data_IF_462455001044
#
_entry.id   IF_462455001044
#
_cell.length_a   1.000
_cell.length_b   1.000
_cell.length_c   1.000
_cell.angle_alpha   90.00
_cell.angle_beta   90.00
_cell.angle_gamma   90.00
#
_symmetry.space_group_name_H-M   'P 1'
#
loop_
_entity.id
_entity.type
_entity.pdbx_description
1 polymer ?
#
# COMPACT_ATOMS: atom_id res chain seq x y z
N UNK A 1 -1.74 29.20 12.84
CA UNK A 1 -1.41 29.81 11.85
C UNK A 1 -3.09 29.80 10.89
N UNK A 2 -3.63 30.80 10.98
CA UNK A 2 -5.08 30.56 10.80
C UNK A 2 -4.79 31.22 9.18
N UNK A 3 -5.51 30.29 8.36
CA UNK A 3 -5.97 30.41 6.62
C UNK A 3 -7.31 30.62 6.52
N UNK A 4 -7.40 31.94 7.11
CA UNK A 4 -8.67 32.61 6.33
C UNK A 4 -8.10 33.72 5.56
N UNK A 5 -8.28 33.61 4.17
CA UNK A 5 -8.60 34.56 3.41
C UNK A 5 -8.45 33.87 1.64
N UNK A 6 -9.23 33.27 1.18
CA UNK A 6 -9.62 33.48 -0.37
C UNK A 6 -11.18 33.01 -0.55
N UNK A 7 -11.53 32.45 -0.25
CA UNK A 7 -12.91 32.37 0.13
C UNK A 7 -14.26 33.85 -0.51
N UNK A 8 -14.00 34.69 -0.34
CA UNK A 8 -15.06 35.54 -0.58
C UNK A 8 -14.94 36.56 -1.77
N UNK A 9 -14.73 36.29 -2.90
CA UNK A 9 -15.36 37.06 -4.25
C UNK A 9 -15.92 36.51 -5.05
N UNK A 10 -17.14 35.75 -5.52
CA UNK A 10 -18.06 35.39 -6.25
C UNK A 10 -19.96 35.10 -5.76
N UNK A 11 -20.05 36.04 -4.53
CA UNK A 11 -21.38 35.91 -3.96
C UNK A 11 -22.13 37.23 -3.61
N UNK A 12 -21.46 38.62 -4.30
CA UNK A 12 -21.59 39.61 -3.99
C UNK A 12 -22.61 40.02 -5.59
N UNK A 13 -23.84 39.73 -5.73
CA UNK A 13 -25.22 39.70 -6.37
C UNK A 13 -26.49 40.68 -5.62
N UNK A 14 -26.18 41.87 -5.70
CA UNK A 14 -27.00 43.04 -5.42
C UNK A 14 -28.44 42.53 -4.71
N UNK A 15 -28.82 42.90 -3.74
CA UNK A 15 -30.13 42.96 -3.19
C UNK A 15 -30.57 44.79 -3.56
N UNK A 16 -31.92 44.44 -4.40
CA UNK A 16 -32.05 46.05 -4.73
C UNK A 16 -33.29 46.22 -3.53
N UNK A 17 -33.09 47.23 -2.45
CA UNK A 17 -34.17 47.42 -1.64
C UNK A 17 -35.21 48.58 -2.54
N UNK A 18 -36.34 47.73 -2.49
CA UNK A 18 -37.72 49.03 -2.40
C UNK A 18 -39.12 47.64 -2.60
N UNK A 19 -40.00 47.30 -1.85
CA UNK A 19 -41.11 48.34 -1.91
C UNK A 19 -41.48 48.01 -0.43
N UNK A 20 -42.16 48.88 0.59
CA UNK A 20 -43.14 48.83 1.94
C UNK A 20 -44.27 48.50 1.13
N UNK A 21 -45.22 47.58 1.86
CA UNK A 21 -46.63 47.37 1.94
C UNK A 21 -47.05 46.79 3.36
N UNK A 22 -48.12 47.70 3.39
CA UNK A 22 -48.34 47.97 4.75
C UNK A 22 -49.47 46.67 4.93
N UNK A 23 -49.96 46.37 6.37
CA UNK A 23 -50.46 45.24 7.07
C UNK A 23 -52.18 45.53 7.48
N UNK A 24 -52.50 44.66 7.02
CA UNK A 24 -53.60 44.26 7.47
C UNK A 24 -54.07 42.89 7.58
N UNK A 25 -54.79 42.39 8.71
CA UNK A 25 -55.25 41.07 9.42
C UNK A 25 -56.93 40.58 9.10
N UNK A 26 -56.93 39.16 8.43
CA UNK A 26 -57.79 38.34 8.49
C UNK A 26 -57.64 36.91 8.08
N UNK A 27 -57.24 35.76 8.71
CA UNK A 27 -57.56 34.38 8.76
C UNK A 27 -58.81 33.95 7.63
N UNK A 28 -58.96 32.98 7.18
CA UNK A 28 -58.19 31.74 6.94
C UNK A 28 -57.66 30.56 6.60
N UNK A 29 -57.27 29.85 6.53
CA UNK A 29 -56.98 28.38 5.61
C UNK A 29 -57.27 28.14 4.22
N UNK A 30 -55.84 27.63 3.78
CA UNK A 30 -55.63 27.10 3.10
C UNK A 30 -54.16 25.99 2.39
N UNK A 31 -54.18 25.15 1.78
CA UNK A 31 -53.14 24.67 0.90
C UNK A 31 -52.11 23.88 1.30
N UNK A 32 -51.48 23.01 1.77
CA UNK A 32 -50.33 22.43 1.26
C UNK A 32 -49.93 22.83 0.00
N UNK A 33 -48.82 23.71 -0.85
CA UNK A 33 -48.68 24.13 -1.53
C UNK A 33 -46.94 24.13 -1.69
N UNK A 34 -47.36 22.61 -2.97
CA UNK A 34 -45.64 21.67 -3.42
C UNK A 34 -44.66 23.11 -3.49
N UNK A 35 -43.72 22.52 -3.44
CA UNK A 35 -42.78 23.32 -3.68
C UNK A 35 -42.32 23.15 -4.97
N UNK A 36 -42.93 24.30 -5.72
CA UNK A 36 -42.10 24.53 -7.17
C UNK A 36 -40.71 24.80 -7.92
N UNK A 37 -40.33 23.61 -7.90
CA UNK A 37 -38.62 24.03 -8.30
C UNK A 37 -38.33 25.80 -9.17
N UNK A 38 -38.05 26.44 -8.60
CA UNK A 38 -37.70 27.45 -9.28
C UNK A 38 -36.26 26.57 -10.53
N UNK A 39 -36.30 27.29 -11.56
CA UNK A 39 -35.65 26.45 -13.01
C UNK A 39 -34.58 27.23 -12.12
N UNK A 40 -33.06 26.47 -11.20
CA UNK A 40 -31.87 27.32 -11.44
C UNK A 40 -30.97 26.76 -12.89
N UNK A 41 -30.96 27.22 -13.31
CA UNK A 41 -29.81 27.53 -14.93
C UNK A 41 -28.66 27.15 -14.24
N UNK A 42 -28.35 25.93 -14.62
CA UNK A 42 -27.10 25.27 -14.79
C UNK A 42 -26.48 25.99 -15.80
N UNK A 43 -26.39 27.36 -16.45
CA UNK A 43 -25.98 27.29 -18.01
C UNK A 43 -24.30 28.29 -17.83
N UNK A 44 -23.72 27.81 -18.75
CA UNK A 44 -22.35 28.35 -19.06
C UNK A 44 -21.52 28.27 -18.45
N UNK A 45 -20.49 26.90 -18.08
CA UNK A 45 -19.51 26.72 -18.27
C UNK A 45 -18.82 27.05 -19.58
N UNK A 46 -17.43 28.05 -19.14
CA UNK A 46 -16.81 28.84 -20.12
C UNK A 46 -16.16 27.73 -20.73
N UNK A 47 -16.01 27.16 -22.32
CA UNK A 47 -14.83 26.75 -23.08
C UNK A 47 -13.51 26.96 -23.12
N UNK A 48 -12.94 26.42 -22.07
CA UNK A 48 -11.56 26.62 -21.97
C UNK A 48 -10.41 26.63 -22.96
N UNK A 49 -10.50 27.55 -23.11
CA UNK A 49 -8.97 27.79 -23.81
C UNK A 49 -7.43 27.54 -23.24
N UNK A 50 -6.81 27.02 -24.08
CA UNK A 50 -5.28 26.40 -24.07
C UNK A 50 -4.60 26.65 -22.43
N UNK A 51 -3.90 26.03 -22.00
CA UNK A 51 -2.94 25.98 -21.16
C UNK A 51 -1.90 26.40 -21.00
N UNK A 52 -1.66 27.72 -20.37
CA UNK A 52 -0.34 28.49 -19.79
C UNK A 52 0.59 27.68 -19.32
N UNK A 53 2.00 27.98 -19.69
CA UNK A 53 3.01 27.11 -19.29
C UNK A 53 3.46 28.07 -18.38
N UNK A 54 3.47 27.72 -17.04
CA UNK A 54 4.78 28.30 -16.25
C UNK A 54 6.02 28.00 -16.14
N UNK A 55 6.96 28.78 -15.76
CA UNK A 55 8.25 28.36 -16.28
C UNK A 55 9.01 27.76 -14.70
N UNK A 56 9.85 26.99 -14.78
CA UNK A 56 10.13 26.37 -13.63
C UNK A 56 11.24 27.58 -12.77
N UNK A 57 11.06 27.66 -11.72
CA UNK A 57 12.43 27.82 -10.41
C UNK A 57 13.38 27.09 -10.66
N UNK A 58 14.70 27.17 -11.13
CA UNK A 58 15.66 26.91 -10.60
C UNK A 58 16.77 27.57 -9.88
N UNK A 59 16.98 27.20 -8.72
CA UNK A 59 17.32 28.44 -7.23
C UNK A 59 19.19 27.13 -7.06
N UNK A 60 19.95 28.14 -8.08
CA UNK A 60 20.90 28.12 -7.34
C UNK A 60 21.58 28.00 -6.07
N UNK A 61 22.44 26.85 -5.80
CA UNK A 61 22.59 26.73 -4.04
C UNK A 61 24.42 26.88 -4.10
N UNK A 62 24.76 27.43 -3.64
CA UNK A 62 26.27 28.03 -3.08
C UNK A 62 26.81 27.27 -2.46
N UNK A 63 28.30 27.43 -2.21
CA UNK A 63 29.58 27.13 -1.50
C UNK A 63 29.39 26.70 0.03
N UNK A 64 29.71 25.56 0.64
CA UNK A 64 30.04 25.86 1.91
C UNK A 64 31.88 25.16 1.65
N UNK A 65 32.83 26.01 1.55
CA UNK A 65 33.77 26.22 2.62
C UNK A 65 34.58 25.20 3.58
N UNK A 66 35.67 24.48 3.12
CA UNK A 66 36.77 23.79 3.84
C UNK A 66 36.56 24.54 5.22
N UNK A 67 36.69 23.96 6.78
CA UNK A 67 37.28 23.99 7.44
C UNK A 67 38.37 23.24 8.19
N UNK A 68 39.64 23.01 8.13
CA UNK A 68 40.71 22.57 8.64
C UNK A 68 40.40 22.52 10.07
N UNK A 69 40.76 21.40 10.84
CA UNK A 69 40.28 20.96 12.13
C UNK A 69 41.84 20.25 12.52
N UNK A 70 42.40 20.38 13.58
CA UNK A 70 43.63 19.64 14.16
C UNK A 70 43.38 18.63 14.58
N UNK A 71 44.58 17.47 14.54
CA UNK A 71 44.85 16.45 15.01
C UNK A 71 45.02 16.30 16.51
N UNK A 72 44.78 16.10 17.98
CA UNK A 72 45.68 16.06 18.93
C UNK A 72 46.83 14.63 18.79
N UNK A 73 47.96 14.86 19.40
CA UNK A 73 49.00 14.18 19.99
C UNK A 73 48.07 13.20 21.22
N UNK A 74 48.47 12.31 20.45
CA UNK A 74 48.14 10.94 21.59
C UNK A 74 49.62 10.50 22.12
N UNK A 75 49.71 10.10 23.42
CA UNK A 75 51.10 10.03 24.05
C UNK A 75 51.74 8.57 23.55
N UNK A 76 53.14 8.21 24.09
CA UNK A 76 53.60 7.04 23.17
C UNK A 76 53.73 6.13 24.88
N UNK A 77 53.15 4.73 24.34
CA UNK A 77 52.80 3.89 25.00
C UNK A 77 54.64 2.77 25.12
N UNK A 78 54.97 2.40 26.00
CA UNK A 78 56.04 1.48 25.91
C UNK A 78 56.43 0.72 25.63
N UNK A 79 57.87 0.61 25.07
CA UNK A 79 57.75 -0.81 24.39
C UNK A 79 58.15 -2.04 24.74
N UNK A 80 56.75 -3.09 24.57
CA UNK A 80 56.89 -4.27 24.95
C UNK A 80 58.20 -5.42 23.78
N UNK A 81 58.99 -5.82 24.22
CA UNK A 81 59.86 -6.87 23.57
C UNK A 81 58.70 -8.32 22.66
N UNK A 82 59.38 -7.91 21.72
CA UNK A 82 58.02 -8.45 20.69
C UNK A 82 58.56 -10.18 20.72
N UNK A 83 57.80 -11.18 20.63
CA UNK A 83 58.23 -12.78 20.90
C UNK A 83 58.09 -12.93 19.05
N UNK A 84 59.48 -13.76 19.11
CA UNK A 84 59.28 -13.79 17.50
C UNK A 84 58.31 -14.87 16.52
N UNK A 85 57.84 -14.49 16.29
CA UNK A 85 56.70 -14.27 14.92
C UNK A 85 56.85 -14.81 13.97
N UNK A 86 57.67 -15.80 13.54
CA UNK A 86 58.38 -16.48 12.21
C UNK A 86 57.17 -17.79 11.74
N UNK A 87 56.28 -17.95 12.48
CA UNK A 87 55.54 -18.75 11.52
C UNK A 87 53.84 -18.77 12.24
N UNK A 88 53.75 -17.27 12.15
CA UNK A 88 52.18 -16.83 11.99
C UNK A 88 51.58 -16.90 10.94
N UNK A 89 51.84 -16.69 9.51
CA UNK A 89 51.95 -16.83 8.10
C UNK A 89 50.82 -18.09 7.72
N UNK A 90 51.42 -19.35 8.26
CA UNK A 90 51.74 -21.01 8.20
C UNK A 90 49.96 -21.18 8.64
N UNK A 91 50.04 -20.84 9.98
CA UNK A 91 49.44 -21.11 10.61
C UNK A 91 47.80 -20.81 10.61
N UNK A 92 47.59 -19.20 10.07
CA UNK A 92 46.12 -18.33 9.59
C UNK A 92 45.90 -19.02 8.55
N UNK A 93 46.42 -19.20 7.33
CA UNK A 93 46.16 -20.17 6.22
C UNK A 93 45.54 -21.78 6.42
N UNK A 94 45.77 -22.16 7.44
CA UNK A 94 45.54 -23.08 7.24
C UNK A 94 44.03 -23.56 8.41
N UNK A 95 44.05 -22.68 9.24
CA UNK A 95 43.02 -22.90 10.44
C UNK A 95 41.60 -22.10 9.81
N UNK A 96 41.86 -21.23 8.85
CA UNK A 96 40.51 -20.70 8.36
C UNK A 96 40.73 -20.98 7.40
N UNK A 97 40.94 -22.41 6.56
CA UNK A 97 40.28 -22.95 5.80
C UNK A 97 39.43 -24.50 6.27
N UNK A 98 38.56 -24.58 7.85
CA UNK A 98 37.71 -25.35 7.92
C UNK A 98 37.23 -25.35 9.62
N UNK A 99 36.82 -23.98 9.87
CA UNK A 99 36.35 -23.88 10.78
C UNK A 99 34.82 -24.74 10.53
N UNK A 100 34.50 -25.90 10.80
CA UNK A 100 33.49 -26.77 9.87
C UNK A 100 32.24 -25.69 10.59
N UNK A 101 31.39 -25.34 9.45
CA UNK A 101 29.96 -24.12 9.48
C UNK A 101 28.98 -24.49 11.28
N UNK A 102 29.55 -26.21 11.19
CA UNK A 102 28.97 -27.19 12.36
C UNK A 102 29.65 -26.26 13.83
N UNK A 103 30.82 -25.84 13.69
CA UNK A 103 31.50 -25.35 15.38
C UNK A 103 30.92 -23.59 15.29
N UNK A 104 30.52 -22.77 14.17
CA UNK A 104 30.92 -21.75 13.84
C UNK A 104 29.09 -21.74 13.90
N UNK A 105 28.23 -22.00 13.53
CA UNK A 105 27.19 -22.09 13.90
C UNK A 105 26.58 -22.82 15.43
N UNK A 106 27.20 -23.78 15.96
CA UNK A 106 27.52 -24.19 17.02
C UNK A 106 27.97 -22.91 18.04
N UNK A 107 28.53 -21.99 18.39
CA UNK A 107 29.25 -21.14 19.00
C UNK A 107 28.14 -20.01 18.63
N UNK A 108 28.00 -19.63 17.54
CA UNK A 108 27.01 -18.79 17.31
C UNK A 108 25.55 -18.86 17.96
N UNK A 109 24.68 -20.35 17.94
CA UNK A 109 24.10 -20.67 18.56
C UNK A 109 24.33 -20.67 20.27
N UNK A 110 25.47 -21.36 20.86
CA UNK A 110 25.87 -21.15 22.16
C UNK A 110 26.04 -19.19 22.42
N UNK A 111 26.48 -18.95 21.67
CA UNK A 111 26.55 -17.31 22.13
C UNK A 111 24.76 -16.34 22.29
N UNK A 112 24.35 -17.03 20.92
CA UNK A 112 23.30 -16.61 21.16
C UNK A 112 21.89 -17.04 21.89
N UNK A 113 21.90 -18.16 22.97
CA UNK A 113 21.30 -19.00 23.77
C UNK A 113 21.99 -18.97 25.24
N UNK A 114 23.26 -18.91 25.32
CA UNK A 114 23.55 -19.00 26.50
C UNK A 114 23.56 -17.59 27.69
N UNK A 115 23.67 -16.26 27.04
CA UNK A 115 23.44 -15.18 27.50
C UNK A 115 22.30 -14.64 27.67
N UNK A 116 21.35 -14.63 28.30
CA UNK A 116 19.77 -14.04 28.14
C UNK A 116 19.85 -12.72 28.60
N UNK A 117 21.04 -12.25 28.88
CA UNK A 117 21.05 -10.40 28.82
C UNK A 117 21.59 -9.90 27.37
N UNK A 118 22.24 -10.17 26.39
CA UNK A 118 22.99 -9.89 25.45
C UNK A 118 21.92 -9.73 24.34
N UNK A 119 21.14 -8.37 24.09
CA UNK A 119 20.02 -7.90 23.51
C UNK A 119 18.92 -8.65 23.16
N UNK A 120 18.39 -8.37 24.47
CA UNK A 120 16.75 -8.81 24.25
C UNK A 120 16.24 -8.58 23.02
N UNK A 121 15.47 -9.23 22.19
CA UNK A 121 13.99 -8.79 21.26
C UNK A 121 13.50 -7.28 20.94
N UNK A 122 14.20 -6.57 21.54
CA UNK A 122 14.16 -4.97 21.23
C UNK A 122 13.79 -4.58 19.82
N UNK A 123 14.44 -5.11 18.65
CA UNK A 123 14.43 -4.59 17.75
C UNK A 123 12.83 -5.38 17.02
N UNK A 124 12.60 -5.88 17.45
CA UNK A 124 11.56 -7.13 17.16
C UNK A 124 10.22 -6.46 17.95
N UNK A 125 10.64 -5.83 19.22
CA UNK A 125 9.33 -5.19 19.74
C UNK A 125 9.09 -3.90 19.09
N UNK A 126 10.29 -3.30 18.92
CA UNK A 126 10.15 -2.25 18.27
C UNK A 126 9.57 -1.94 16.77
N UNK A 127 10.09 -2.82 16.10
CA UNK A 127 9.33 -3.09 14.65
C UNK A 127 7.79 -2.76 14.78
N UNK A 128 7.55 -3.33 15.46
CA UNK A 128 5.70 -3.96 15.95
C UNK A 128 5.42 -2.48 16.73
N UNK A 129 6.16 -1.77 17.15
CA UNK A 129 5.67 -0.31 17.98
C UNK A 129 5.64 0.58 16.79
N UNK A 130 6.81 0.42 16.17
CA UNK A 130 7.39 1.32 15.53
C UNK A 130 6.14 1.60 14.14
N UNK A 131 5.93 0.22 13.33
CA UNK A 131 4.95 0.11 12.69
C UNK A 131 3.76 1.25 12.61
N UNK A 132 3.18 0.81 14.01
CA UNK A 132 1.99 0.98 15.10
C UNK A 132 2.12 2.64 15.20
N UNK A 133 3.34 2.96 15.37
CA UNK A 133 3.62 4.43 15.71
C UNK A 133 3.37 5.35 14.17
N UNK A 134 4.47 4.73 13.23
CA UNK A 134 3.85 4.92 11.87
C UNK A 134 2.92 5.15 11.15
N UNK A 135 1.83 3.99 11.58
CA UNK A 135 0.38 4.29 11.12
C UNK A 135 0.23 5.45 12.01
N UNK A 136 -0.43 5.74 12.90
CA UNK A 136 -0.51 6.49 14.11
C UNK A 136 -0.02 7.84 13.40
N UNK A 137 0.99 8.12 13.33
CA UNK A 137 1.83 9.40 13.04
C UNK A 137 1.69 10.05 11.85
N UNK A 138 1.49 8.91 10.45
CA UNK A 138 1.47 9.38 9.03
C UNK A 138 0.69 9.99 8.56
N UNK A 139 -0.75 10.34 9.10
CA UNK A 139 -1.80 10.79 8.60
C UNK A 139 -1.33 12.59 8.87
N UNK A 140 -0.05 12.92 9.87
CA UNK A 140 0.01 14.21 10.40
C UNK A 140 1.18 14.49 9.73
N UNK A 141 1.83 13.45 9.39
CA UNK A 141 3.37 13.94 8.13
C UNK A 141 2.98 14.62 7.17
N UNK A 142 3.51 16.00 6.71
CA UNK A 142 3.08 17.38 6.06
C UNK A 142 3.80 16.55 4.39
N UNK A 143 4.19 15.53 4.27
CA UNK A 143 5.12 15.04 2.92
C UNK A 143 4.20 15.12 1.82
N UNK A 144 3.14 15.00 1.59
CA UNK A 144 2.29 15.09 0.67
C UNK A 144 0.66 15.83 1.15
N UNK A 145 0.09 16.95 1.34
CA UNK A 145 -1.28 17.60 1.35
C UNK A 145 -1.29 17.41 -0.12
N UNK A 146 -1.79 16.36 -0.17
CA UNK A 146 -3.15 16.54 -1.51
C UNK A 146 -4.28 17.07 -0.80
N UNK A 147 -4.78 18.17 -0.82
CA UNK A 147 -5.95 18.80 -0.92
C UNK A 147 -6.92 18.20 -1.49
N UNK A 148 -8.04 17.20 -0.46
CA UNK A 148 -9.01 16.37 -1.33
C UNK A 148 -10.49 16.75 -0.55
N UNK A 149 -11.56 17.14 -1.51
CA UNK A 149 -12.37 17.33 -1.06
C UNK A 149 -12.99 16.06 -0.52
N UNK A 150 -14.00 15.95 0.56
CA UNK A 150 -14.81 15.18 0.89
C UNK A 150 -16.13 15.50 1.16
N UNK A 151 -16.97 14.94 0.47
CA UNK A 151 -18.72 15.44 0.70
C UNK A 151 -19.44 15.42 2.00
N UNK A 152 -18.62 14.19 2.86
CA UNK A 152 -19.09 14.37 4.29
C UNK A 152 -18.92 15.23 4.97
N UNK A 153 -17.03 15.95 4.62
CA UNK A 153 -16.85 17.16 5.61
C UNK A 153 -17.25 18.63 5.21
N UNK A 154 -17.00 18.16 3.86
CA UNK A 154 -17.06 20.06 2.97
C UNK A 154 -18.58 20.70 3.08
N UNK A 155 -19.93 19.24 2.93
CA UNK A 155 -21.24 19.32 2.75
C UNK A 155 -21.74 19.54 4.22
N UNK A 156 -22.31 20.65 4.54
CA UNK A 156 -23.43 20.82 5.47
C UNK A 156 -24.15 19.49 5.94
N UNK A 157 -23.49 18.74 7.05
CA UNK A 157 -24.79 17.25 6.89
C UNK A 157 -26.15 17.88 7.93
N UNK A 158 -26.39 18.71 8.49
CA UNK A 158 -27.02 19.19 9.55
C UNK A 158 -28.43 20.39 9.34
N UNK A 159 -28.06 21.49 7.93
CA UNK A 159 -28.79 22.36 7.73
C UNK A 159 -29.23 21.81 6.27
N UNK A 160 -30.47 21.82 5.94
CA UNK A 160 -30.83 21.28 4.61
C UNK A 160 -30.88 22.51 4.00
N UNK A 161 -30.56 24.07 3.55
CA UNK A 161 -30.28 24.40 2.74
C UNK A 161 -28.87 25.04 2.80
N UNK A 162 -28.35 24.40 3.84
CA UNK A 162 -26.34 24.75 3.22
C UNK A 162 -26.25 23.50 2.28
N UNK A 163 -27.04 21.99 2.91
CA UNK A 163 -26.60 20.87 2.28
C UNK A 163 -26.96 20.85 0.77
N UNK A 164 -28.36 21.52 0.27
CA UNK A 164 -28.68 21.59 -0.94
C UNK A 164 -27.88 22.11 -1.43
N UNK A 165 -27.38 23.46 -0.87
CA UNK A 165 -26.38 24.28 -1.39
C UNK A 165 -24.90 23.49 -1.96
N UNK A 166 -24.44 22.54 -1.01
CA UNK A 166 -23.53 21.92 -1.12
C UNK A 166 -23.03 20.72 -2.10
N UNK A 167 -24.08 20.50 -2.32
CA UNK A 167 -24.53 19.33 -3.65
C UNK A 167 -24.78 19.67 -4.73
N UNK A 168 -25.57 21.08 -4.91
CA UNK A 168 -25.68 21.90 -6.07
C UNK A 168 -24.03 21.97 -6.75
N UNK A 169 -23.17 22.20 -5.74
CA UNK A 169 -22.21 22.88 -5.83
C UNK A 169 -20.88 21.69 -6.31
N UNK A 170 -21.29 20.26 -5.97
CA UNK A 170 -20.58 19.24 -6.20
C UNK A 170 -20.48 18.96 -7.83
N UNK A 171 -20.53 19.66 -8.90
CA UNK A 171 -20.29 19.41 -9.98
C UNK A 171 -19.39 20.56 -10.43
N UNK A 172 -18.79 21.78 -9.78
CA UNK A 172 -17.63 23.02 -9.65
C UNK A 172 -16.45 22.00 -9.10
N UNK A 173 -16.71 21.35 -7.80
CA UNK A 173 -15.57 20.41 -7.44
C UNK A 173 -15.34 19.53 -8.00
N UNK A 174 -16.07 18.42 -8.85
CA UNK A 174 -15.89 17.63 -10.19
C UNK A 174 -14.57 18.28 -11.12
N UNK A 175 -15.75 19.45 -11.59
CA UNK A 175 -14.99 19.87 -12.78
C UNK A 175 -13.48 20.14 -12.54
N UNK A 176 -13.45 21.08 -10.99
CA UNK A 176 -12.33 21.92 -10.87
C UNK A 176 -10.92 20.65 -10.04
N UNK A 177 -11.50 19.02 -9.89
CA UNK A 177 -10.58 18.44 -9.90
C UNK A 177 -9.47 17.54 -10.56
N UNK A 178 -8.47 17.22 -10.43
CA UNK A 178 -7.56 17.03 -11.31
C UNK A 178 -7.88 15.27 -10.93
N UNK A 179 -7.93 14.62 -10.02
CA UNK A 179 -7.86 12.86 -9.41
C UNK A 179 -9.68 13.29 -8.76
N UNK A 180 -10.16 11.71 -9.23
CA UNK A 180 -11.27 11.21 -8.52
C UNK A 180 -10.56 9.81 -7.85
N UNK A 181 -10.90 9.97 -6.60
CA UNK A 181 -10.46 8.41 -6.14
C UNK A 181 -12.20 8.23 -5.25
N UNK A 182 -12.07 7.08 -5.82
CA UNK A 182 -13.23 5.76 -5.64
C UNK A 182 -12.75 4.93 -4.92
N UNK A 183 -13.14 4.64 -3.30
CA UNK A 183 -13.33 3.62 -2.51
C UNK A 183 -14.62 2.66 -3.28
N UNK A 184 -14.17 2.06 -4.04
CA UNK A 184 -14.95 1.11 -4.33
C UNK A 184 -15.42 0.00 -3.36
N UNK A 185 -17.01 -0.59 -3.27
CA UNK A 185 -17.45 -1.65 -2.69
C UNK A 185 -18.89 -2.36 -3.42
N UNK A 186 -19.31 -3.55 -3.25
CA UNK A 186 -20.45 -3.93 -4.02
C UNK A 186 -21.79 -2.96 -4.14
N UNK A 187 -21.68 -2.30 -2.75
CA UNK A 187 -23.03 -1.22 -3.00
C UNK A 187 -22.96 0.05 -3.58
N UNK A 188 -21.74 0.13 -4.20
CA UNK A 188 -21.30 1.64 -4.61
C UNK A 188 -22.40 1.82 -6.09
N UNK A 189 -22.09 0.87 -7.01
CA UNK A 189 -22.74 1.21 -7.99
C UNK A 189 -23.89 1.35 -8.34
N UNK A 190 -24.57 0.52 -6.71
CA UNK A 190 -26.31 0.55 -6.65
C UNK A 190 -26.50 1.68 -6.07
N UNK A 191 -25.87 3.14 -5.92
CA UNK A 191 -26.55 4.42 -6.05
C UNK A 191 -26.36 4.97 -6.64
N UNK A 192 -27.50 6.12 -7.27
CA UNK A 192 -27.77 6.79 -8.58
C UNK A 192 -26.62 8.03 -8.19
N UNK A 193 -26.47 8.72 -7.56
CA UNK A 193 -25.27 9.61 -6.67
C UNK A 193 -24.10 8.96 -7.70
N UNK A 194 -23.77 8.00 -6.91
CA UNK A 194 -22.25 7.68 -6.66
C UNK A 194 -21.88 7.23 -8.30
N UNK A 195 -22.64 6.99 -9.09
CA UNK A 195 -22.91 6.39 -10.49
C UNK A 195 -22.73 7.48 -11.05
N UNK A 196 -23.80 8.59 -10.68
CA UNK A 196 -23.71 9.94 -11.28
C UNK A 196 -22.62 10.74 -11.40
N UNK A 197 -22.00 11.18 -10.13
CA UNK A 197 -20.72 11.51 -10.13
C UNK A 197 -19.88 11.28 -10.78
N UNK A 198 -19.79 9.05 -11.18
CA UNK A 198 -17.97 8.98 -11.77
C UNK A 198 -18.38 9.66 -13.05
N UNK A 199 -19.91 9.15 -13.81
CA UNK A 199 -19.70 9.73 -15.28
C UNK A 199 -19.62 11.00 -15.59
N UNK A 200 -20.30 11.55 -14.29
CA UNK A 200 -20.33 13.76 -14.31
C UNK A 200 -18.56 13.83 -14.26
N UNK A 201 -17.51 12.98 -13.78
CA UNK A 201 -16.31 13.84 -13.15
C UNK A 201 -15.49 12.92 -14.98
N UNK A 202 -16.11 11.98 -15.49
CA UNK A 202 -15.77 11.42 -16.73
C UNK A 202 -15.78 13.04 -17.70
N UNK A 203 -17.08 12.77 -18.32
CA UNK A 203 -17.84 13.64 -18.77
C UNK A 203 -16.82 15.66 -18.66
N UNK A 204 -16.75 15.68 -17.49
CA UNK A 204 -16.39 17.30 -17.17
C UNK A 204 -14.42 17.14 -17.20
N UNK A 205 -13.98 15.66 -17.33
CA UNK A 205 -12.76 15.90 -17.10
C UNK A 205 -12.38 14.61 -18.14
N UNK A 206 -12.08 14.72 -19.76
CA UNK A 206 -12.19 13.62 -19.89
C UNK A 206 -11.20 12.86 -20.07
N UNK A 207 -9.69 13.83 -19.71
CA UNK A 207 -8.38 13.76 -19.73
C UNK A 207 -7.83 13.10 -17.88
N UNK A 208 -9.09 13.65 -17.12
CA UNK A 208 -9.15 13.54 -15.68
C UNK A 208 -8.79 12.01 -15.17
N UNK A 209 -7.83 11.93 -13.83
CA UNK A 209 -7.54 11.06 -13.22
C UNK A 209 -8.49 9.85 -12.74
N UNK A 210 -8.90 8.99 -13.07
CA UNK A 210 -9.80 7.85 -11.67
C UNK A 210 -9.09 7.11 -11.93
N UNK A 211 -8.75 7.10 -10.02
CA UNK A 211 -8.62 5.99 -9.07
C UNK A 211 -9.80 5.20 -8.33
N UNK A 212 -9.53 3.86 -8.57
CA UNK A 212 -10.56 3.25 -8.06
C UNK A 212 -10.22 1.86 -6.82
N UNK A 213 -10.09 2.59 -5.70
CA UNK A 213 -9.26 1.65 -5.10
C UNK A 213 -10.35 1.03 -4.42
N UNK A 214 -9.55 -0.36 -3.41
CA UNK A 214 -9.99 -1.09 -2.93
C UNK A 214 -10.17 -1.13 -1.17
N UNK A 215 -11.17 -1.07 -0.72
CA UNK A 215 -10.65 -0.60 0.77
C UNK A 215 -10.39 -2.35 1.59
N UNK A 216 -10.57 -3.43 0.96
CA UNK A 216 -9.74 -4.71 1.99
C UNK A 216 -8.98 -4.77 1.26
N UNK A 217 -7.84 -3.72 0.93
CA UNK A 217 -6.12 -4.22 0.24
C UNK A 217 -5.47 -3.98 1.68
N UNK A 218 -5.60 -2.81 2.27
CA UNK A 218 -5.39 -2.50 3.84
C UNK A 218 -5.48 -3.14 4.37
N UNK A 219 -7.00 -3.41 4.86
CA UNK A 219 -6.81 -5.07 5.71
C UNK A 219 -6.10 -5.93 5.17
N UNK A 220 -6.29 -6.41 4.70
CA UNK A 220 -5.29 -7.96 3.77
C UNK A 220 -3.70 -7.37 4.45
N UNK A 221 -3.05 -6.23 4.09
CA UNK A 221 -1.84 -6.10 4.40
C UNK A 221 -1.73 -6.47 6.35
N UNK A 222 -2.60 -5.50 7.03
CA UNK A 222 -2.57 -5.45 8.02
C UNK A 222 -2.50 -7.13 8.59
N UNK A 223 -3.21 -7.75 8.29
CA UNK A 223 -3.77 -8.84 8.33
C UNK A 223 -2.03 -9.90 8.17
N UNK A 224 -1.87 -9.80 7.15
CA UNK A 224 -0.34 -10.46 6.83
C UNK A 224 0.79 -9.63 7.50
N UNK A 225 0.55 -8.32 7.88
CA UNK A 225 1.95 -8.18 8.60
C UNK A 225 1.51 -8.70 10.30
N UNK A 226 0.70 -8.49 10.96
CA UNK A 226 0.55 -8.99 12.17
C UNK A 226 0.60 -10.97 12.32
N UNK A 227 0.57 -10.96 10.87
CA UNK A 227 1.11 -12.80 10.89
C UNK A 227 2.57 -13.29 10.66
N UNK A 228 3.32 -12.21 9.65
CA UNK A 228 4.31 -12.10 9.56
C UNK A 228 4.84 -12.12 11.07
N UNK A 229 4.75 -11.13 11.66
CA UNK A 229 5.05 -11.02 13.30
C UNK A 229 4.80 -12.15 14.21
N UNK A 230 3.56 -12.86 14.04
CA UNK A 230 3.32 -14.17 14.63
C UNK A 230 4.80 -15.03 14.06
N UNK A 231 4.63 -15.64 12.74
CA UNK A 231 5.95 -16.03 12.27
C UNK A 231 7.04 -15.55 12.85
N UNK A 232 7.58 -14.92 13.14
CA UNK A 232 8.70 -14.13 13.69
C UNK A 232 8.76 -14.57 15.11
N UNK A 233 8.18 -14.19 15.94
CA UNK A 233 8.01 -14.52 17.41
C UNK A 233 7.97 -16.11 17.18
N UNK A 234 7.18 -16.66 16.65
CA UNK A 234 6.91 -18.19 16.87
C UNK A 234 8.31 -18.93 16.54
N UNK A 235 9.28 -18.27 15.62
CA UNK A 235 10.96 -18.88 15.34
C UNK A 235 11.50 -18.58 15.81
N UNK A 236 11.36 -17.10 16.67
CA UNK A 236 12.77 -16.77 17.87
C UNK A 236 12.27 -18.04 19.27
N UNK A 237 10.45 -18.03 19.47
CA UNK A 237 10.33 -19.30 21.05
C UNK A 237 10.51 -20.55 20.37
N UNK A 238 10.25 -21.02 19.39
CA UNK A 238 11.22 -22.34 18.80
C UNK A 238 12.57 -22.74 18.45
N UNK A 239 13.12 -21.33 18.29
CA UNK A 239 14.73 -21.53 18.40
C UNK A 239 14.94 -21.14 20.02
N UNK A 240 14.36 -20.85 20.51
CA UNK A 240 14.79 -20.35 21.98
C UNK A 240 14.73 -21.39 23.16
N UNK A 241 15.71 -21.55 24.13
CA UNK A 241 15.49 -22.91 24.77
C UNK A 241 16.53 -24.10 24.95
N UNK A 242 16.22 -25.34 25.77
CA UNK A 242 17.14 -26.46 25.74
C UNK A 242 16.78 -27.45 24.18
N UNK A 243 16.22 -26.80 24.08
CA UNK A 243 15.39 -27.57 22.25
C UNK A 243 15.99 -27.19 21.20
N UNK A 244 16.23 -26.00 21.34
CA UNK A 244 16.62 -25.07 20.13
C UNK A 244 17.31 -25.88 19.16
N UNK A 245 16.69 -25.17 17.90
CA UNK A 245 17.37 -25.79 17.04
C UNK A 245 16.73 -27.16 16.25
N UNK A 246 16.11 -27.92 17.15
CA UNK A 246 15.06 -29.47 16.37
C UNK A 246 14.32 -28.71 14.97
N UNK A 247 14.64 -29.41 13.66
CA UNK A 247 13.57 -29.24 12.71
C UNK A 247 12.27 -29.27 12.64
N UNK A 248 11.84 -30.50 13.79
CA UNK A 248 10.65 -30.46 13.61
C UNK A 248 9.91 -29.73 14.49
N UNK A 249 9.75 -28.78 15.48
CA UNK A 249 9.54 -27.14 16.11
C UNK A 249 9.56 -26.23 14.93
N UNK A 250 10.47 -25.93 14.11
CA UNK A 250 10.34 -24.93 12.74
C UNK A 250 9.36 -25.29 12.26
N UNK A 251 9.32 -26.62 11.23
CA UNK A 251 8.06 -27.19 10.74
C UNK A 251 6.81 -27.08 11.52
N UNK A 252 6.61 -26.76 12.51
CA UNK A 252 5.28 -26.81 13.43
C UNK A 252 5.23 -25.11 13.45
N UNK A 253 6.00 -24.09 13.57
CA UNK A 253 6.14 -22.91 13.47
C UNK A 253 5.65 -22.23 11.97
N UNK A 254 6.31 -22.93 10.78
CA UNK A 254 5.76 -23.11 9.63
C UNK A 254 4.16 -23.27 8.97
N UNK A 255 4.13 -24.64 9.70
CA UNK A 255 2.96 -25.35 9.23
C UNK A 255 1.33 -24.31 9.94
N UNK A 256 1.63 -24.30 11.26
CA UNK A 256 0.79 -23.13 12.09
C UNK A 256 0.72 -21.95 11.75
N UNK A 257 1.92 -21.53 11.40
CA UNK A 257 2.02 -19.99 11.14
C UNK A 257 1.52 -20.32 9.09
N UNK A 258 1.54 -21.41 8.96
CA UNK A 258 1.46 -21.13 7.36
C UNK A 258 -0.50 -21.25 6.52
N UNK A 259 -1.11 -21.94 7.28
CA UNK A 259 -2.56 -22.38 7.39
C UNK A 259 -3.20 -20.88 7.45
N UNK A 260 -3.46 -20.24 7.94
CA UNK A 260 -4.13 -18.93 8.51
C UNK A 260 -3.43 -18.05 7.03
N UNK A 261 -2.56 -17.99 6.97
CA UNK A 261 -1.80 -17.23 5.30
C UNK A 261 -2.22 -17.58 4.71
N UNK A 262 -2.67 -19.31 4.08
CA UNK A 262 -3.45 -19.64 3.12
C UNK A 262 -5.12 -19.43 3.25
N UNK A 263 -5.34 -19.18 4.23
CA UNK A 263 -6.85 -19.32 4.68
C UNK A 263 -7.24 -17.82 3.81
N UNK A 264 -6.21 -17.07 5.01
CA UNK A 264 -6.52 -15.22 4.41
C UNK A 264 -6.13 -15.18 3.04
N UNK A 265 -5.45 -15.36 2.31
CA UNK A 265 -4.97 -15.31 1.14
C UNK A 265 -6.08 -15.91 0.00
N UNK A 266 -6.36 -16.79 0.23
CA UNK A 266 -7.72 -17.88 -0.50
C UNK A 266 -8.86 -16.88 -0.57
N UNK A 267 -9.46 -16.54 0.79
CA UNK A 267 -9.98 -15.86 1.12
C UNK A 267 -10.30 -14.20 0.34
N UNK A 268 -9.41 -13.74 0.64
CA UNK A 268 -8.99 -12.65 0.14
C UNK A 268 -9.09 -12.58 -1.98
N UNK A 269 -8.68 -13.69 -2.37
CA UNK A 269 -8.31 -14.39 -3.77
C UNK A 269 -10.15 -14.26 -4.37
N UNK A 270 -10.73 -14.93 -3.58
CA UNK A 270 -12.13 -15.56 -3.60
C UNK A 270 -12.79 -14.41 -3.68
N UNK A 271 -12.83 -13.25 -2.83
CA UNK A 271 -13.96 -12.20 -2.36
C UNK A 271 -13.00 -10.82 -3.35
N UNK A 272 -12.33 -10.93 -4.13
CA UNK A 272 -11.38 -10.36 -5.26
C UNK A 272 -12.13 -10.49 -6.23
N UNK A 273 -12.00 -12.14 -6.73
CA UNK A 273 -13.00 -12.41 -8.19
C UNK A 273 -14.78 -12.49 -7.89
N UNK A 274 -15.33 -12.65 -6.85
CA UNK A 274 -16.25 -12.20 -6.50
C UNK A 274 -16.72 -10.60 -7.10
N UNK A 275 -15.79 -9.89 -5.87
CA UNK A 275 -16.13 -8.55 -6.22
C UNK A 275 -15.38 -7.98 -7.66
N UNK A 276 -14.69 -8.88 -8.63
CA UNK A 276 -14.63 -8.36 -9.60
C UNK A 276 -15.81 -8.73 -10.70
N UNK A 277 -16.41 -9.72 -10.62
CA UNK A 277 -17.83 -10.42 -11.49
C UNK A 277 -18.68 -9.42 -10.76
N UNK A 278 -18.96 -9.37 -9.83
CA UNK A 278 -20.06 -8.11 -9.23
C UNK A 278 -20.23 -6.87 -10.22
N UNK A 279 -18.86 -6.29 -10.23
CA UNK A 279 -18.55 -5.22 -10.72
C UNK A 279 -19.11 -4.82 -12.08
N UNK A 280 -18.31 -6.16 -12.96
CA UNK A 280 -19.07 -6.20 -14.17
C UNK A 280 -20.90 -6.78 -14.50
N UNK A 281 -21.02 -7.27 -13.29
CA UNK A 281 -22.65 -7.70 -13.42
C UNK A 281 -23.12 -6.14 -13.44
N UNK A 282 -22.77 -5.55 -12.34
CA UNK A 282 -23.45 -4.20 -12.29
C UNK A 282 -23.99 -3.58 -12.96
N UNK A 283 -22.12 -3.08 -14.23
CA UNK A 283 -21.77 -2.28 -15.32
C UNK A 283 -23.04 -2.88 -16.09
N UNK A 284 -23.18 -4.26 -16.68
CA UNK A 284 -23.27 -4.58 -17.71
C UNK A 284 -25.16 -4.46 -17.84
N UNK A 285 -25.58 -5.17 -16.81
CA UNK A 285 -26.75 -4.66 -16.30
C UNK A 285 -27.29 -3.41 -15.55
N UNK A 286 -26.84 -2.59 -15.66
CA UNK A 286 -27.13 -1.26 -14.76
C UNK A 286 -28.60 -0.13 -15.67
N UNK A 287 -29.11 0.11 -14.39
CA UNK A 287 -30.25 0.75 -15.50
C UNK A 287 -30.78 1.56 -14.28
N UNK A 288 -30.60 2.91 -15.21
CA UNK A 288 -30.94 3.90 -13.82
C UNK A 288 -32.32 4.09 -13.30
N UNK A 289 -33.39 3.68 -13.64
CA UNK A 289 -34.24 3.68 -13.21
C UNK A 289 -34.88 2.85 -11.74
N UNK A 290 -33.90 1.91 -11.84
CA UNK A 290 -33.51 0.79 -10.96
C UNK A 290 -33.01 1.20 -9.72
N UNK A 291 -32.00 1.92 -9.80
CA UNK A 291 -30.59 2.35 -8.72
C UNK A 291 -31.30 3.05 -8.05
N UNK A 292 -30.76 2.66 -6.53
CA UNK A 292 -31.24 3.09 -5.11
C UNK A 292 -30.66 4.30 -4.88
N UNK A 293 -32.23 5.54 -4.84
CA UNK A 293 -31.80 7.10 -4.10
C UNK A 293 -32.41 6.95 -2.90
N UNK A 294 -31.87 7.59 -2.27
CA UNK A 294 -32.24 8.09 -0.72
C UNK A 294 -33.49 8.70 -1.03
N UNK A 295 -33.55 9.55 -1.91
CA UNK A 295 -34.46 10.69 -1.42
C UNK A 295 -34.61 11.02 -3.14
N UNK A 296 -35.83 11.20 -3.16
CA UNK A 296 -36.75 11.21 -4.75
C UNK A 296 -36.33 12.46 -4.97
N UNK A 297 -36.53 13.34 -4.51
CA UNK A 297 -35.98 14.89 -4.98
C UNK A 297 -34.64 14.56 -5.68
N UNK A 298 -33.80 14.40 -5.07
CA UNK A 298 -32.39 13.84 -5.65
C UNK A 298 -32.68 13.37 -6.61
N UNK A 299 -33.53 12.12 -6.59
CA UNK A 299 -33.50 11.34 -8.00
C UNK A 299 -34.12 11.80 -9.42
N UNK A 300 -34.88 12.83 -8.84
CA UNK A 300 -35.52 13.91 -9.97
C UNK A 300 -34.31 14.79 -10.17
N UNK A 301 -33.86 15.71 -9.64
CA UNK A 301 -32.87 16.43 -10.08
C UNK A 301 -31.80 15.74 -10.78
N UNK A 302 -31.00 14.65 -10.05
CA UNK A 302 -30.25 13.82 -11.04
C UNK A 302 -30.87 13.35 -12.64
N UNK A 303 -31.67 12.78 -12.70
CA UNK A 303 -32.37 12.52 -13.89
C UNK A 303 -32.57 13.39 -14.89
N UNK A 304 -32.75 14.59 -13.95
CA UNK A 304 -33.18 15.93 -15.11
C UNK A 304 -31.14 16.27 -15.26
N UNK A 305 -30.88 16.10 -14.67
CA UNK A 305 -28.99 16.66 -14.83
C UNK A 305 -28.82 15.44 -15.75
N UNK A 306 -28.89 13.83 -15.76
CA UNK A 306 -28.49 13.50 -16.82
C UNK A 306 -29.05 13.61 -17.99
N UNK A 307 -30.46 13.60 -18.32
CA UNK A 307 -31.39 13.89 -19.78
C UNK A 307 -30.74 15.28 -19.81
N UNK A 308 -30.28 16.46 -19.38
CA UNK A 308 -29.66 17.31 -20.12
C UNK A 308 -27.89 17.30 -20.46
N UNK A 309 -27.24 16.09 -19.54
CA UNK A 309 -26.22 16.14 -20.24
C UNK A 309 -25.80 14.70 -21.51
N UNK A 310 -26.51 13.88 -21.13
CA UNK A 310 -26.62 12.52 -22.32
C UNK A 310 -28.29 12.85 -22.91
N UNK A 311 -28.70 13.67 -23.16
CA UNK A 311 -29.83 13.76 -24.16
C UNK A 311 -31.08 12.69 -23.46
N UNK A 312 -30.78 11.72 -22.83
CA UNK A 312 -31.92 10.91 -22.10
C UNK A 312 -31.32 10.23 -21.33
N UNK A 313 -32.31 9.77 -20.46
CA UNK A 313 -31.80 8.75 -19.11
C UNK A 313 -31.87 7.10 -20.29
N UNK A 314 -32.15 6.78 -21.40
CA UNK A 314 -31.68 5.92 -22.34
C UNK A 314 -29.93 5.66 -22.79
N UNK A 315 -29.68 6.98 -23.30
CA UNK A 315 -28.51 7.41 -23.47
C UNK A 315 -27.34 7.09 -22.57
N UNK A 316 -27.70 7.51 -21.44
CA UNK A 316 -27.20 7.27 -20.22
C UNK A 316 -26.70 5.94 -19.74
N UNK A 317 -27.68 5.62 -19.67
CA UNK A 317 -27.65 3.45 -19.35
C UNK A 317 -26.65 3.14 -20.48
N UNK A 318 -27.19 3.61 -22.04
CA UNK A 318 -26.11 2.88 -23.00
C UNK A 318 -24.64 3.30 -22.46
N UNK A 319 -24.40 4.44 -22.32
CA UNK A 319 -23.33 5.39 -22.13
C UNK A 319 -22.44 4.11 -20.72
N UNK A 320 -23.35 3.88 -19.52
CA UNK A 320 -22.86 3.21 -19.00
C UNK A 320 -22.30 1.66 -18.90
N UNK A 321 -23.25 0.83 -19.65
CA UNK A 321 -23.24 -0.25 -20.07
C UNK A 321 -21.93 -0.40 -21.37
N UNK A 322 -21.90 0.52 -21.91
CA UNK A 322 -20.94 0.27 -23.00
C UNK A 322 -19.81 1.20 -22.72
N UNK A 323 -19.26 2.29 -23.01
CA UNK A 323 -17.81 2.46 -23.32
C UNK A 323 -17.34 3.15 -21.82
N UNK A 324 -18.07 3.52 -20.90
CA UNK A 324 -17.75 3.94 -19.46
C UNK A 324 -17.61 2.00 -18.68
N UNK A 325 -18.28 1.26 -18.68
CA UNK A 325 -18.17 0.17 -18.42
C UNK A 325 -16.87 -0.47 -18.43
N UNK A 326 -16.03 -0.40 -19.84
CA UNK A 326 -15.19 -0.80 -20.69
C UNK A 326 -13.89 0.07 -19.89
N UNK A 327 -14.10 1.38 -19.68
CA UNK A 327 -12.95 2.05 -19.30
C UNK A 327 -13.05 2.01 -17.71
N UNK A 328 -14.28 1.54 -17.20
CA UNK A 328 -13.94 1.10 -15.37
C UNK A 328 -13.15 -0.09 -15.28
N UNK A 329 -13.72 -0.73 -15.94
CA UNK A 329 -12.71 -2.33 -15.94
C UNK A 329 -11.35 -1.95 -16.62
N UNK A 330 -11.39 -1.36 -17.66
CA UNK A 330 -10.05 -0.89 -17.64
C UNK A 330 -8.85 -0.45 -16.71
N UNK A 331 -9.26 1.00 -16.01
CA UNK A 331 -8.21 1.25 -14.95
C UNK A 331 -8.97 0.00 -13.46
N UNK A 332 -9.49 -0.40 -13.52
CA UNK A 332 -9.56 -1.07 -12.50
C UNK A 332 -8.01 -2.76 -12.95
N UNK A 333 -7.98 -3.11 -14.40
CA UNK A 333 -7.00 -3.89 -14.80
C UNK A 333 -5.40 -3.24 -14.81
N UNK A 334 -5.41 -1.84 -14.68
CA UNK A 334 -4.37 -0.88 -14.38
C UNK A 334 -3.85 -0.96 -13.17
N UNK A 335 -4.52 -1.21 -12.02
CA UNK A 335 -4.75 -0.84 -10.81
C UNK A 335 -4.99 -2.18 -9.93
N UNK A 336 -3.46 -3.44 -10.90
CA UNK A 336 -3.70 -4.43 -10.29
C UNK A 336 -2.28 -4.97 -9.15
N UNK A 337 -1.46 -3.64 -9.45
CA UNK A 337 -0.41 -3.85 -8.19
C UNK A 337 -1.22 -3.76 -6.09
N UNK A 338 -0.05 -4.27 -5.64
CA UNK A 338 -0.05 -3.52 -4.52
C UNK A 338 0.98 -2.40 -4.87
N UNK A 339 0.30 -1.35 -4.22
CA UNK A 339 1.26 -0.22 -3.92
C UNK A 339 2.55 -0.54 -3.27
N UNK A 340 3.78 -0.20 -3.66
CA UNK A 340 5.42 -0.34 -3.28
C UNK A 340 5.41 -0.07 -1.96
N UNK A 341 4.84 0.69 -1.26
CA UNK A 341 4.80 1.10 0.01
C UNK A 341 4.16 -0.04 1.46
N UNK A 342 2.99 -0.73 0.50
CA UNK A 342 2.49 -1.76 0.94
C UNK A 342 3.67 -2.78 1.11
N UNK A 343 4.62 -3.07 0.07
CA UNK A 343 5.37 -4.45 0.51
C UNK A 343 6.81 -3.81 1.67
N UNK A 344 6.88 -2.59 1.94
CA UNK A 344 7.49 -2.11 2.93
C UNK A 344 7.55 -2.31 4.34
N UNK A 345 5.73 -2.55 4.39
CA UNK A 345 5.16 -2.23 5.62
C UNK A 345 5.60 -3.91 6.03
N UNK A 346 4.87 -4.58 4.47
CA UNK A 346 5.14 -6.58 5.26
C UNK A 346 6.65 -6.99 5.33
N UNK A 347 7.67 -6.54 4.92
CA UNK A 347 9.38 -6.32 5.01
C UNK A 347 9.61 -5.97 6.23
N UNK A 348 8.55 -5.63 6.82
CA UNK A 348 9.24 -4.73 8.29
C UNK A 348 9.76 -5.58 9.53
N UNK A 349 8.77 -6.44 9.57
CA UNK A 349 9.15 -7.71 10.83
C UNK A 349 10.39 -8.36 10.48
N UNK A 350 10.34 -9.34 9.15
CA UNK A 350 11.11 -9.35 8.59
C UNK A 350 12.43 -9.37 8.49
N UNK A 351 12.80 -7.86 8.25
CA UNK A 351 13.90 -7.00 8.39
C UNK A 351 14.55 -6.99 9.78
N UNK A 352 13.38 -6.23 10.36
CA UNK A 352 14.12 -6.12 12.05
C UNK A 352 14.59 -8.06 12.76
N UNK A 353 14.08 -8.72 12.36
CA UNK A 353 13.84 -10.40 12.42
C UNK A 353 15.72 -10.62 11.96
N UNK A 354 15.80 -10.34 11.21
CA UNK A 354 17.10 -10.30 10.05
C UNK A 354 18.38 -9.43 10.50
N UNK A 355 18.23 -7.94 11.03
CA UNK A 355 18.83 -7.28 11.15
C UNK A 355 19.35 -7.30 12.85
N UNK A 356 18.53 -7.86 13.87
CA UNK A 356 18.45 -8.11 15.30
C UNK A 356 19.73 -9.34 15.24
N UNK A 357 19.62 -10.66 13.81
CA UNK A 357 19.96 -12.00 14.04
C UNK A 357 21.76 -11.34 13.25
N UNK A 358 21.37 -10.54 12.55
CA UNK A 358 22.97 -9.78 11.89
C UNK A 358 23.95 -8.87 12.99
N UNK A 359 23.15 -8.11 14.11
CA UNK A 359 23.44 -7.65 15.05
C UNK A 359 24.18 -7.93 16.30
N UNK A 360 23.68 -9.32 16.44
CA UNK A 360 23.82 -10.37 17.42
C UNK A 360 25.61 -10.91 17.21
N UNK A 361 25.02 -11.74 15.98
CA UNK A 361 26.25 -11.92 15.12
C UNK A 361 27.65 -11.08 15.23
N UNK A 362 27.02 -10.08 15.17
CA UNK A 362 28.24 -9.06 15.03
C UNK A 362 28.66 -8.56 16.52
N UNK A 363 27.94 -9.02 17.28
CA UNK A 363 28.40 -8.30 18.44
C UNK A 363 28.88 -9.52 19.47
N UNK A 364 28.95 -10.86 18.48
CA UNK A 364 30.01 -12.08 19.31
C UNK A 364 30.74 -11.86 18.97
N UNK A 365 31.38 -11.01 18.30
CA UNK A 365 33.03 -10.86 18.21
C UNK A 365 33.50 -11.98 17.00
N UNK A 366 32.66 -12.33 16.23
CA UNK A 366 32.82 -13.54 14.77
C UNK A 366 33.81 -12.25 14.40
N UNK A 367 34.32 -13.30 13.43
CA UNK A 367 35.11 -12.23 12.22
C UNK A 367 34.32 -11.64 11.27
N UNK A 368 34.50 -10.08 10.80
CA UNK A 368 33.84 -9.58 10.13
C UNK A 368 33.66 -9.39 8.77
N UNK A 369 34.65 -11.08 8.20
CA UNK A 369 34.12 -11.60 7.21
C UNK A 369 32.54 -12.28 6.97
N UNK A 370 32.36 -13.21 8.07
CA UNK A 370 31.53 -13.96 8.53
C UNK A 370 29.98 -13.29 8.66
N UNK A 371 30.37 -11.92 9.73
CA UNK A 371 29.71 -11.09 9.69
C UNK A 371 28.75 -10.21 8.44
N UNK A 372 29.78 -9.47 7.84
CA UNK A 372 29.77 -9.67 6.43
C UNK A 372 28.74 -10.20 5.78
N UNK A 373 29.19 -11.22 5.47
CA UNK A 373 28.90 -12.71 4.31
C UNK A 373 27.39 -12.65 5.29
N UNK A 374 27.13 -12.78 6.44
CA UNK A 374 25.52 -13.55 6.92
C UNK A 374 24.90 -11.94 6.25
N UNK A 375 25.52 -10.99 6.80
CA UNK A 375 24.50 -8.97 6.47
C UNK A 375 23.92 -9.55 5.01
N UNK A 376 25.08 -9.78 4.17
CA UNK A 376 24.66 -9.62 2.93
C UNK A 376 23.81 -11.24 2.16
N UNK A 377 23.95 -12.07 2.74
CA UNK A 377 22.98 -12.78 2.20
C UNK A 377 21.77 -13.04 2.65
N UNK A 378 21.87 -12.77 3.90
CA UNK A 378 20.19 -12.74 4.81
C UNK A 378 19.51 -11.46 5.05
N UNK A 379 19.70 -10.43 5.05
CA UNK A 379 19.54 -8.98 4.78
C UNK A 379 19.40 -9.02 3.86
N UNK A 380 20.16 -8.43 2.72
CA UNK A 380 20.20 -7.86 1.51
C UNK A 380 19.59 -9.17 0.34
N UNK A 381 20.40 -10.20 0.23
CA UNK A 381 19.60 -10.71 -0.61
C UNK A 381 18.17 -11.54 -0.29
N UNK A 382 18.35 -11.99 0.58
CA UNK A 382 17.30 -13.27 1.11
C UNK A 382 15.65 -12.04 1.12
N UNK A 383 16.17 -11.49 2.25
CA UNK A 383 15.08 -10.61 2.95
C UNK A 383 14.66 -9.32 1.77
N UNK A 384 15.79 -8.70 1.34
CA UNK A 384 15.34 -7.22 0.49
C UNK A 384 15.23 -7.93 -0.77
N UNK A 385 15.22 -8.48 -0.91
CA UNK A 385 15.59 -9.19 -2.75
C UNK A 385 14.25 -10.35 -2.65
N UNK A 386 14.33 -11.63 -1.95
CA UNK A 386 14.04 -13.04 -2.45
C UNK A 386 12.19 -12.99 -2.24
N UNK A 387 12.39 -12.90 -0.62
CA UNK A 387 10.90 -12.66 -0.15
C UNK A 387 9.83 -11.68 -0.56
N UNK A 388 10.51 -10.31 -0.85
CA UNK A 388 9.89 -9.42 -1.71
C UNK A 388 9.47 -10.32 -3.07
N UNK A 389 10.17 -10.86 -3.72
CA UNK A 389 9.65 -11.69 -5.19
C UNK A 389 8.87 -12.41 -5.12
N UNK A 390 8.90 -13.12 -4.36
CA UNK A 390 8.39 -14.59 -3.74
C UNK A 390 6.89 -14.04 -3.67
N UNK A 391 6.74 -13.23 -2.45
CA UNK A 391 5.11 -12.08 -2.77
C UNK A 391 4.51 -11.97 -3.59
N UNK A 392 5.36 -11.07 -4.36
CA UNK A 392 4.90 -10.54 -5.30
C UNK A 392 3.98 -11.50 -6.51
N UNK A 393 5.23 -12.10 -6.74
CA UNK A 393 4.81 -13.79 -7.60
C UNK A 393 3.81 -14.83 -7.03
N UNK A 394 3.92 -14.52 -5.82
CA UNK A 394 2.14 -15.48 -5.34
C UNK A 394 0.79 -14.45 -5.66
N UNK A 395 1.03 -13.28 -5.23
CA UNK A 395 -0.02 -12.18 -5.60
C UNK A 395 -0.19 -12.11 -7.09
N UNK A 396 0.50 -12.05 -7.66
CA UNK A 396 0.48 -12.48 -9.32
C UNK A 396 0.08 -13.91 -9.68
N UNK A 397 0.48 -14.69 -9.21
CA UNK A 397 -0.53 -15.73 -9.70
C UNK A 397 -1.91 -16.14 -9.21
N UNK A 398 -2.23 -15.45 -8.15
CA UNK A 398 -3.56 -15.34 -7.20
C UNK A 398 -4.16 -14.57 -8.21
N UNK A 399 -3.74 -13.36 -8.50
CA UNK A 399 -4.65 -12.57 -9.14
C UNK A 399 -5.33 -13.26 -10.72
N UNK A 400 -4.05 -13.86 -12.11
CA UNK A 400 -4.23 -14.68 -12.87
C UNK A 400 -4.81 -15.79 -12.96
N UNK A 401 -5.09 -16.48 -11.72
CA UNK A 401 -5.24 -17.91 -12.11
C UNK A 401 -4.41 -18.87 -12.67
N UNK A 402 -4.38 -19.70 -11.81
CA UNK A 402 -3.41 -21.13 -12.17
C UNK A 402 -4.12 -21.54 -13.78
N UNK A 403 -4.23 -21.21 -14.88
CA UNK A 403 -4.88 -21.65 -15.70
C UNK A 403 -3.73 -22.97 -16.69
N UNK A 404 -4.49 -24.03 -16.64
CA UNK A 404 -4.19 -25.32 -16.58
C UNK A 404 -5.45 -25.70 -17.85
N UNK A 405 -4.48 -25.64 -19.33
CA UNK A 405 -5.19 -26.00 -20.68
C UNK A 405 -6.34 -24.88 -20.89
N UNK A 406 -6.87 -25.44 -21.36
CA UNK A 406 -8.38 -24.24 -21.53
C UNK A 406 -9.61 -23.84 -20.32
N UNK A 407 -9.15 -25.08 -19.36
CA UNK A 407 -10.01 -24.82 -18.36
C UNK A 407 -9.36 -23.84 -17.47
N UNK A 408 -10.29 -22.73 -17.14
CA UNK A 408 -9.86 -21.93 -15.11
C UNK A 408 -10.91 -22.54 -14.66
N UNK A 409 -10.09 -23.37 -14.03
CA UNK A 409 -10.61 -23.67 -12.37
C UNK A 409 -10.90 -23.06 -11.57
N UNK A 410 -12.60 -23.06 -11.60
CA UNK A 410 -12.95 -21.81 -10.05
C UNK A 410 -11.80 -22.04 -9.30
N UNK A 411 -12.20 -21.03 -8.45
CA UNK A 411 -11.21 -20.85 -7.32
C UNK A 411 -11.35 -21.88 -6.28
N UNK A 412 -11.46 -23.10 -6.90
CA UNK A 412 -11.27 -24.28 -5.89
C UNK A 412 -10.29 -24.04 -5.04
N UNK A 413 -10.24 -24.52 -3.46
CA UNK A 413 -9.18 -24.29 -2.66
C UNK A 413 -7.58 -25.03 -3.08
N UNK A 414 -7.83 -25.73 -4.28
CA UNK A 414 -6.85 -26.70 -4.63
C UNK A 414 -5.78 -25.59 -5.94
N UNK A 415 -6.04 -24.29 -6.01
CA UNK A 415 -5.51 -23.13 -6.83
C UNK A 415 -4.71 -21.96 -5.49
N UNK A 416 -5.40 -21.66 -4.57
CA UNK A 416 -4.62 -21.26 -3.53
C UNK A 416 -3.74 -21.82 -2.91
N UNK A 417 -3.91 -23.29 -2.54
CA UNK A 417 -3.10 -24.05 -1.87
C UNK A 417 -1.92 -24.68 -2.78
N UNK A 418 -1.94 -24.59 -4.00
CA UNK A 418 -1.06 -24.44 -5.01
C UNK A 418 0.48 -23.51 -4.95
N UNK A 419 -0.34 -22.47 -5.56
CA UNK A 419 0.28 -21.14 -4.63
C UNK A 419 0.85 -21.20 -3.57
N UNK A 420 0.06 -21.19 -2.71
CA UNK A 420 1.23 -21.26 -1.26
C UNK A 420 2.43 -22.49 -1.13
N UNK A 421 1.78 -23.68 -1.48
CA UNK A 421 2.78 -24.86 -1.29
C UNK A 421 4.40 -24.16 -2.21
N UNK A 422 3.92 -23.53 -3.69
CA UNK A 422 5.00 -23.52 -4.68
C UNK A 422 5.58 -22.03 -3.85
N UNK A 423 4.93 -21.00 -2.77
CA UNK A 423 6.18 -20.08 -2.57
C UNK A 423 6.51 -20.75 -1.19
N UNK A 424 6.13 -21.54 -0.43
CA UNK A 424 6.91 -22.38 0.64
C UNK A 424 8.24 -22.65 0.24
N UNK A 425 8.21 -23.96 -1.17
CA UNK A 425 9.06 -24.24 -1.87
C UNK A 425 10.16 -23.36 -2.53
N UNK A 426 9.76 -22.24 -2.78
CA UNK A 426 10.71 -21.19 -2.99
C UNK A 426 11.28 -20.26 -1.70
N UNK A 427 10.35 -20.24 -0.68
CA UNK A 427 11.36 -19.72 1.00
C UNK A 427 12.47 -20.24 1.01
N UNK A 428 11.91 -21.66 1.17
CA UNK A 428 12.56 -22.87 1.50
C UNK A 428 14.29 -22.91 0.93
N UNK A 429 14.01 -22.92 -0.42
CA UNK A 429 15.20 -22.65 -1.55
C UNK A 429 15.87 -21.47 -1.05
N UNK A 430 15.06 -20.41 -0.82
CA UNK A 430 16.38 -19.46 -0.66
C UNK A 430 16.69 -19.36 0.92
N UNK A 431 16.41 -20.14 1.73
CA UNK A 431 16.51 -20.33 3.10
C UNK A 431 17.84 -21.00 3.06
N UNK A 432 17.95 -22.59 1.98
CA UNK A 432 18.57 -23.13 2.29
C UNK A 432 20.32 -22.43 1.46
N UNK A 433 20.02 -22.13 0.62
CA UNK A 433 20.89 -20.90 -0.59
C UNK A 433 21.66 -20.21 0.26
N UNK A 434 20.78 -19.23 1.17
CA UNK A 434 21.20 -18.67 1.99
C UNK A 434 22.38 -19.17 3.04
N UNK A 435 22.01 -20.07 3.39
CA UNK A 435 22.72 -21.37 4.42
C UNK A 435 24.18 -21.79 4.01
N UNK A 436 23.98 -21.95 2.16
CA UNK A 436 24.91 -22.59 1.37
C UNK A 436 25.98 -21.86 1.09
N UNK A 437 25.72 -20.46 0.76
CA UNK A 437 26.49 -19.18 0.52
C UNK A 437 27.57 -18.85 1.38
N UNK A 438 26.83 -18.59 3.00
CA UNK A 438 27.62 -18.32 4.11
C UNK A 438 28.52 -19.34 4.51
N UNK A 439 28.31 -20.66 4.21
CA UNK A 439 28.72 -21.63 4.64
C UNK A 439 30.08 -21.99 3.52
N UNK A 440 30.26 -21.11 2.25
CA UNK A 440 31.24 -21.34 0.91
C UNK A 440 31.93 -20.10 1.20
N UNK A 441 31.59 -18.75 2.24
CA UNK A 441 32.35 -17.91 2.34
C UNK A 441 31.79 -16.59 1.18
N UNK A 442 32.67 -15.83 0.58
CA UNK A 442 32.39 -14.52 0.18
C UNK A 442 31.90 -14.45 -1.27
N UNK A 443 32.78 -15.39 -2.15
CA UNK A 443 32.31 -15.50 -3.24
C UNK A 443 30.78 -15.87 -3.41
N UNK A 444 30.33 -17.07 -3.03
CA UNK A 444 29.07 -17.78 -3.07
C UNK A 444 28.11 -16.81 -2.52
N UNK A 445 28.09 -16.22 -1.61
CA UNK A 445 27.36 -14.83 -0.97
C UNK A 445 26.73 -13.90 -1.83
N UNK A 446 28.58 -13.27 -3.06
CA UNK A 446 28.19 -12.25 -4.12
C UNK A 446 27.39 -13.35 -5.29
N UNK A 447 28.02 -14.64 -5.34
CA UNK A 447 27.02 -15.47 -6.29
C UNK A 447 25.76 -15.41 -5.88
N UNK A 448 25.03 -15.76 -4.54
CA UNK A 448 23.46 -15.45 -4.64
C UNK A 448 22.72 -14.22 -4.37
N UNK A 449 23.50 -13.13 -4.29
CA UNK A 449 23.13 -12.12 -4.33
C UNK A 449 22.80 -11.62 -6.22
N UNK A 450 23.89 -11.90 -6.59
CA UNK A 450 23.33 -11.84 -8.37
C UNK A 450 22.52 -12.59 -8.36
N UNK A 451 22.20 -13.77 -8.03
CA UNK A 451 20.87 -14.47 -8.44
C UNK A 451 19.42 -13.84 -7.85
N UNK A 452 19.55 -13.46 -6.61
CA UNK A 452 18.84 -12.86 -5.80
C UNK A 452 18.16 -11.49 -6.90
N UNK A 453 19.25 -10.45 -7.20
CA UNK A 453 18.97 -9.20 -8.13
C UNK A 453 18.32 -9.97 -9.01
N UNK A 454 18.63 -10.95 -9.94
CA UNK A 454 17.95 -11.35 -11.47
C UNK A 454 16.88 -11.93 -11.15
N UNK A 455 16.70 -13.02 -9.98
CA UNK A 455 15.32 -13.19 -9.53
C UNK A 455 13.60 -12.11 -9.48
N UNK A 456 14.85 -10.97 -8.84
CA UNK A 456 13.57 -9.66 -8.19
C UNK A 456 13.44 -9.24 -9.36
N UNK A 457 14.11 -9.02 -10.25
CA UNK A 457 14.17 -7.84 -11.40
C UNK A 457 13.16 -8.43 -12.36
N UNK A 458 13.45 -10.25 -12.76
CA UNK A 458 12.44 -10.58 -13.45
C UNK A 458 11.25 -10.60 -12.93
N UNK A 459 11.07 -11.40 -11.83
CA UNK A 459 9.63 -11.30 -10.83
C UNK A 459 9.08 -9.42 -11.18
N UNK A 460 9.63 -8.40 -10.36
CA UNK A 460 8.92 -7.30 -10.85
C UNK A 460 8.93 -6.63 -12.04
N UNK A 461 9.53 -7.44 -13.00
CA UNK A 461 9.31 -6.88 -14.29
C UNK A 461 8.24 -7.39 -15.09
N UNK A 462 7.90 -9.14 -14.54
CA UNK A 462 6.55 -9.54 -15.39
C UNK A 462 5.56 -9.70 -14.23
N UNK A 463 5.89 -9.42 -13.75
CA UNK A 463 4.71 -9.51 -12.53
C UNK A 463 3.84 -8.01 -12.01
N UNK A 464 5.13 -6.93 -11.70
CA UNK A 464 4.68 -5.77 -10.98
C UNK A 464 4.23 -4.76 -12.20
N UNK A 465 4.66 -4.73 -13.40
CA UNK A 465 3.88 -4.03 -14.65
C UNK A 465 2.94 -4.14 -15.63
N UNK A 466 2.17 -5.23 -14.88
CA UNK A 466 0.89 -5.48 -15.36
C UNK A 466 -0.34 -5.50 -14.96
#
# INVERSE_FOLDING_TARGET
>A
MPLELVFQNCCEQREDPGDDVTLHPSFPAQHEDGAQCTHSTFTNLPEGDEALVHPSLQGEVTGLSETDGEEPEIPAMPSVSSPDLTSFDALDATLMRGIPLRQTLQWGAHLWLSDPRSMRCWLMLLSLTGAMGGLVVFPYFPLASEICFLDFVCVHQTDDRKMQQGIRSIGAFLASASELRVLWSAPYLQRLWCVFELAAYRKLNPNGRIVISRIMTEVAVLLSFAWVQLVVVGFWVARSGPYGGEPWRLLVVIVCAGLPTLASMSYAAVQKQDADEELRSQLTNFDVMTVKCSSEFDRQCIHDAITRWYGSLSAFNDYIRGPFCLEVLQLRRSQRGIEGHYFIVLLLPTSSFFLEGSLAVFMSGVPGEVSISLFLAAVVCFNLMWIPSVVVLGAHLTQHGVRVGRFRLRPSLLEPLLIFVLCVILLAVGIGATVAAVANGIPAVILWNIVGLVFAAVTWMKCFRV
#
